data_IF_598010250051
#
_entry.id   IF_598010250051
#
_cell.length_a   1.000
_cell.length_b   1.000
_cell.length_c   1.000
_cell.angle_alpha   90.00
_cell.angle_beta   90.00
_cell.angle_gamma   90.00
#
_symmetry.space_group_name_H-M   'P 1'
#
loop_
_entity.id
_entity.type
_entity.pdbx_description
1 polymer ?
#
# COMPACT_ATOMS: atom_id res chain seq x y z
N UNK A 1 -4.46 16.00 -21.33
CA UNK A 1 -3.50 15.04 -22.39
C UNK A 1 -1.99 16.18 -22.44
N UNK A 2 -2.23 17.52 -22.08
CA UNK A 2 -0.84 18.71 -22.22
C UNK A 2 0.25 18.13 -21.86
N UNK A 3 0.27 17.54 -20.53
CA UNK A 3 1.33 17.19 -20.17
C UNK A 3 2.36 16.01 -20.66
N UNK A 4 1.91 15.20 -21.31
CA UNK A 4 2.21 13.93 -22.02
C UNK A 4 3.02 14.33 -23.49
N UNK A 5 2.35 15.57 -23.77
CA UNK A 5 3.23 16.03 -25.11
C UNK A 5 4.22 16.59 -24.77
N UNK A 6 5.06 16.24 -24.01
CA UNK A 6 6.20 17.42 -23.81
C UNK A 6 6.88 16.59 -23.21
N UNK A 7 7.31 15.51 -23.01
CA UNK A 7 8.24 14.77 -22.89
C UNK A 7 7.47 13.22 -23.52
N UNK A 8 8.78 12.51 -24.64
CA UNK A 8 8.65 11.71 -25.33
C UNK A 8 9.57 10.30 -24.72
N UNK A 9 10.27 10.53 -24.05
CA UNK A 9 11.67 9.52 -23.22
C UNK A 9 11.80 9.92 -22.14
N UNK A 10 11.17 9.30 -21.36
CA UNK A 10 11.20 9.17 -19.60
C UNK A 10 11.75 8.40 -18.91
N UNK A 11 12.87 8.51 -18.02
CA UNK A 11 13.72 7.92 -17.77
C UNK A 11 13.08 7.81 -15.76
N UNK A 12 13.04 6.89 -15.35
CA UNK A 12 12.67 6.60 -13.82
C UNK A 12 13.99 5.98 -13.37
N UNK A 13 14.01 6.96 -11.91
CA UNK A 13 15.14 6.08 -11.32
C UNK A 13 14.31 5.81 -9.62
N UNK A 14 14.66 4.48 -9.55
CA UNK A 14 13.39 3.48 -8.34
C UNK A 14 12.68 3.37 -9.42
N UNK A 15 12.53 2.38 -10.39
CA UNK A 15 11.52 2.25 -11.23
C UNK A 15 10.41 0.95 -10.82
N UNK A 16 11.12 0.36 -9.71
CA UNK A 16 11.16 -1.10 -9.19
C UNK A 16 9.88 -0.73 -7.78
N UNK A 17 9.60 0.29 -7.59
CA UNK A 17 9.12 0.90 -7.13
C UNK A 17 7.05 0.83 -7.32
N UNK A 18 6.03 0.55 -6.50
CA UNK A 18 4.94 -0.07 -6.69
C UNK A 18 3.70 1.37 -7.62
N UNK A 19 4.69 2.80 -6.35
CA UNK A 19 3.97 3.98 -7.24
C UNK A 19 4.56 3.89 -8.93
N UNK A 20 6.03 3.54 -9.00
CA UNK A 20 7.12 4.45 -9.72
C UNK A 20 6.14 3.15 -11.20
N UNK A 21 6.51 2.45 -10.71
CA UNK A 21 6.25 0.89 -12.00
C UNK A 21 4.54 1.49 -12.87
N UNK A 22 3.85 2.07 -11.69
CA UNK A 22 2.39 1.89 -12.18
C UNK A 22 2.66 3.14 -13.13
N UNK A 23 3.23 4.25 -12.61
CA UNK A 23 3.68 5.71 -13.48
C UNK A 23 4.49 5.18 -15.06
N UNK A 24 5.51 4.70 -14.55
CA UNK A 24 5.52 3.94 -16.10
C UNK A 24 5.22 3.46 -16.70
N UNK A 25 4.21 2.58 -16.30
CA UNK A 25 3.07 1.84 -17.29
C UNK A 25 2.22 2.58 -17.82
N UNK A 26 1.45 3.99 -16.80
CA UNK A 26 0.53 5.11 -17.81
C UNK A 26 1.45 5.99 -18.51
N UNK A 27 2.97 5.99 -18.61
CA UNK A 27 3.55 6.70 -19.71
C UNK A 27 3.79 5.68 -21.01
N UNK A 28 3.90 4.57 -20.67
CA UNK A 28 3.92 3.65 -21.89
C UNK A 28 3.22 3.51 -22.58
N UNK A 29 1.62 3.26 -22.19
CA UNK A 29 0.45 3.71 -22.22
C UNK A 29 -0.03 5.11 -22.96
N UNK A 30 0.85 6.24 -22.73
CA UNK A 30 0.53 7.32 -23.56
C UNK A 30 1.55 7.54 -24.56
N UNK A 31 1.77 6.08 -25.03
CA UNK A 31 2.96 6.05 -26.40
C UNK A 31 4.66 6.56 -25.82
N UNK A 32 4.99 6.82 -24.47
CA UNK A 32 6.49 7.03 -23.85
C UNK A 32 7.40 6.15 -24.73
N UNK A 33 8.97 6.59 -24.50
CA UNK A 33 9.52 5.74 -24.36
C UNK A 33 9.63 5.56 -22.93
N UNK A 34 9.83 4.43 -22.42
CA UNK A 34 9.71 4.30 -20.72
C UNK A 34 11.42 3.80 -20.78
N UNK A 35 11.85 3.96 -19.87
CA UNK A 35 13.13 3.46 -19.20
C UNK A 35 13.81 3.55 -17.73
N UNK A 36 14.38 2.83 -17.23
CA UNK A 36 14.71 3.49 -15.50
C UNK A 36 15.61 2.35 -14.96
N UNK A 37 16.45 2.39 -13.48
CA UNK A 37 16.74 2.22 -13.11
C UNK A 37 16.39 1.52 -11.66
N UNK A 38 16.63 0.41 -11.16
CA UNK A 38 16.59 -0.04 -9.70
C UNK A 38 17.49 -0.52 -8.78
N UNK A 39 17.71 -0.14 -7.52
CA UNK A 39 19.07 -0.92 -6.69
C UNK A 39 19.11 -2.59 -6.62
N UNK A 40 17.67 -2.99 -6.58
CA UNK A 40 17.94 -4.31 -6.50
C UNK A 40 16.89 -4.96 -7.58
N UNK A 41 16.92 -6.10 -8.40
CA UNK A 41 15.66 -7.25 -8.65
C UNK A 41 14.36 -7.40 -7.99
N UNK A 42 13.82 -7.53 -8.79
CA UNK A 42 12.14 -7.87 -8.34
C UNK A 42 11.48 -8.33 -9.45
N UNK A 43 9.94 -9.08 -8.75
CA UNK A 43 9.55 -9.42 -9.68
C UNK A 43 8.67 -7.89 -10.76
N UNK A 44 8.59 -6.97 -10.12
CA UNK A 44 7.80 -6.01 -10.43
C UNK A 44 9.17 -5.59 -11.95
N UNK A 45 10.42 -5.49 -11.18
CA UNK A 45 11.40 -4.93 -12.56
C UNK A 45 11.11 -6.37 -13.96
N UNK A 46 11.06 -7.25 -13.46
CA UNK A 46 11.05 -8.42 -14.85
C UNK A 46 9.45 -8.48 -15.62
N UNK A 47 8.73 -7.78 -14.67
CA UNK A 47 7.23 -7.72 -15.19
C UNK A 47 7.50 -6.32 -16.29
N UNK A 48 8.28 -5.50 -15.69
CA UNK A 48 8.37 -3.71 -16.63
C UNK A 48 9.39 -4.77 -17.94
N UNK A 49 10.35 -5.40 -17.53
CA UNK A 49 11.15 -6.03 -18.86
C UNK A 49 10.74 -6.50 -19.81
N UNK A 50 9.44 -7.49 -19.22
CA UNK A 50 8.75 -8.19 -20.29
C UNK A 50 7.69 -7.66 -21.36
N UNK A 51 7.63 -6.31 -20.54
CA UNK A 51 6.29 -5.04 -20.75
C UNK A 51 7.33 -4.68 -21.89
N UNK A 52 8.46 -4.50 -22.22
CA UNK A 52 9.39 -3.98 -23.48
C UNK A 52 10.31 -3.02 -22.58
N UNK A 53 9.94 -2.50 -21.51
CA UNK A 53 10.49 -1.11 -21.13
C UNK A 53 12.44 -1.68 -20.57
N UNK A 54 13.04 -0.57 -20.88
CA UNK A 54 14.69 -0.87 -20.71
C UNK A 54 14.64 -0.65 -19.14
N UNK A 55 15.47 -1.72 -18.51
CA UNK A 55 15.79 -1.59 -16.80
C UNK A 55 16.89 -1.84 -16.42
N UNK A 56 17.56 -0.93 -16.11
CA UNK A 56 19.06 -1.54 -16.18
C UNK A 56 19.27 -1.69 -13.96
N UNK A 57 20.22 -2.45 -13.47
CA UNK A 57 20.26 -2.66 -12.15
C UNK A 57 21.36 -2.15 -11.55
N UNK A 58 21.42 -1.27 -10.50
CA UNK A 58 22.16 -0.56 -9.99
C UNK A 58 22.05 0.96 -10.72
N UNK A 59 22.75 1.62 -9.70
CA UNK A 59 22.96 3.45 -10.33
C UNK A 59 24.14 4.05 -10.89
N UNK A 60 24.16 3.98 -11.82
CA UNK A 60 25.45 4.99 -12.79
C UNK A 60 24.74 5.72 -13.43
N UNK A 61 25.94 7.19 -13.65
CA UNK A 61 25.23 7.76 -14.69
C UNK A 61 25.43 7.67 -16.29
N UNK A 62 26.22 6.18 -16.73
CA UNK A 62 26.35 6.11 -17.59
C UNK A 62 24.52 5.52 -18.10
N UNK A 63 24.01 4.81 -17.19
CA UNK A 63 22.78 4.34 -17.50
C UNK A 63 21.55 5.39 -18.12
N UNK A 64 21.33 6.44 -17.45
CA UNK A 64 21.10 7.96 -18.42
C UNK A 64 20.92 8.14 -19.72
N UNK A 65 20.22 7.86 -20.72
CA UNK A 65 20.52 7.97 -21.84
C UNK A 65 20.30 9.60 -21.85
N UNK A 66 21.25 10.52 -23.00
CA UNK A 66 21.32 11.64 -23.12
C UNK A 66 20.17 12.14 -23.75
N UNK A 67 19.20 11.85 -24.55
CA UNK A 67 18.42 12.37 -25.12
C UNK A 67 17.21 11.68 -24.30
N UNK A 68 16.83 11.63 -22.87
CA UNK A 68 16.33 11.70 -21.77
C UNK A 68 15.56 13.16 -22.01
N UNK A 69 13.91 13.25 -21.60
CA UNK A 69 13.34 14.21 -22.07
C UNK A 69 12.87 14.47 -20.64
N UNK A 70 12.89 14.12 -19.61
CA UNK A 70 12.09 13.72 -18.47
C UNK A 70 12.60 12.66 -17.34
N UNK A 71 13.22 13.36 -16.49
CA UNK A 71 13.89 12.23 -15.18
C UNK A 71 12.31 11.92 -13.91
N UNK A 72 12.02 11.32 -13.59
CA UNK A 72 11.10 10.94 -12.67
C UNK A 72 11.89 10.41 -12.07
N UNK A 73 11.70 10.35 -10.61
CA UNK A 73 12.30 9.72 -9.45
C UNK A 73 11.43 9.32 -8.31
N UNK A 74 11.83 8.52 -8.02
CA UNK A 74 11.22 8.26 -5.77
C UNK A 74 11.59 8.76 -5.44
N UNK A 75 11.21 9.52 -4.09
CA UNK A 75 11.51 10.31 -2.70
C UNK A 75 12.59 9.40 -2.22
N UNK A 76 12.33 8.25 -2.50
CA UNK A 76 13.32 7.22 -2.05
C UNK A 76 14.87 7.35 -2.27
N UNK A 77 15.35 8.07 -3.09
CA UNK A 77 16.11 7.86 -4.04
C UNK A 77 17.02 9.73 -3.69
N UNK A 78 18.55 9.45 -2.90
CA UNK A 78 18.92 10.79 -3.03
C UNK A 78 19.68 11.51 -3.72
N UNK A 79 19.62 12.89 -3.67
CA UNK A 79 19.56 13.75 -4.68
C UNK A 79 21.10 13.74 -5.26
N UNK A 80 22.00 12.93 -4.43
CA UNK A 80 23.47 12.69 -5.11
C UNK A 80 23.85 11.29 -5.58
N UNK A 81 22.42 10.81 -5.75
CA UNK A 81 22.34 9.66 -6.71
C UNK A 81 22.95 10.40 -8.25
N UNK A 82 23.67 9.34 -8.62
CA UNK A 82 24.71 9.67 -10.20
C UNK A 82 24.11 10.18 -11.38
N UNK A 83 22.82 9.36 -11.48
CA UNK A 83 22.33 9.39 -12.30
C UNK A 83 21.09 10.77 -12.20
N UNK A 84 20.67 11.48 -11.15
CA UNK A 84 20.22 13.15 -10.68
C UNK A 84 21.17 13.76 -10.86
N UNK A 85 21.99 13.90 -10.53
CA UNK A 85 22.97 14.53 -10.59
C UNK A 85 23.71 14.73 -12.40
N UNK A 86 23.62 13.74 -13.00
CA UNK A 86 23.59 13.79 -14.43
C UNK A 86 22.68 14.29 -14.89
N UNK A 87 21.69 14.28 -14.60
CA UNK A 87 20.22 14.81 -15.21
C UNK A 87 20.32 16.51 -15.26
N UNK A 88 20.92 16.75 -14.06
CA UNK A 88 20.83 17.76 -13.78
C UNK A 88 22.23 18.70 -14.34
N UNK A 89 23.14 18.19 -14.87
CA UNK A 89 24.34 18.58 -15.57
C UNK A 89 23.60 18.82 -17.22
N UNK A 90 23.00 17.86 -17.57
CA UNK A 90 22.51 17.77 -18.92
C UNK A 90 21.00 18.99 -19.12
N UNK A 91 20.96 19.24 -17.83
CA UNK A 91 19.53 20.16 -17.88
C UNK A 91 18.46 19.28 -18.28
N UNK A 92 18.21 18.51 -17.61
CA UNK A 92 16.95 17.66 -17.87
C UNK A 92 16.13 17.51 -17.17
N UNK A 93 15.10 17.52 -17.30
CA UNK A 93 13.74 18.52 -16.14
C UNK A 93 13.71 17.27 -15.16
N UNK A 94 13.43 17.30 -13.55
CA UNK A 94 13.43 16.12 -13.21
C UNK A 94 12.14 16.77 -12.09
N UNK A 95 11.68 15.34 -11.79
CA UNK A 95 10.44 15.46 -10.99
C UNK A 95 10.36 14.22 -10.05
N UNK A 96 9.88 14.22 -8.84
CA UNK A 96 9.48 13.06 -7.73
C UNK A 96 8.41 12.21 -8.75
N UNK A 97 8.15 11.24 -8.45
CA UNK A 97 6.94 10.36 -8.20
C UNK A 97 5.68 11.34 -8.30
N UNK A 98 5.18 12.04 -7.07
CA UNK A 98 4.41 12.85 -6.55
C UNK A 98 3.90 13.98 -7.42
N UNK A 99 5.10 14.69 -7.76
CA UNK A 99 5.02 16.26 -8.49
C UNK A 99 4.71 15.39 -10.05
N UNK A 100 4.84 13.88 -10.67
CA UNK A 100 5.13 13.86 -12.11
C UNK A 100 3.28 13.02 -12.30
N UNK A 101 3.12 12.58 -11.19
CA UNK A 101 1.24 11.63 -10.96
C UNK A 101 0.38 13.03 -10.80
N UNK A 102 1.06 14.30 -10.16
CA UNK A 102 0.29 15.30 -10.30
C UNK A 102 -0.33 15.74 -11.64
N UNK A 103 1.58 15.49 -12.24
CA UNK A 103 1.41 16.77 -13.69
C UNK A 103 0.36 15.62 -14.47
N UNK A 104 0.70 14.27 -14.57
CA UNK A 104 -0.20 13.47 -15.26
C UNK A 104 -1.37 13.05 -15.41
N UNK A 105 -2.52 13.62 -13.82
CA UNK A 105 -3.65 13.39 -13.57
C UNK A 105 -4.34 14.61 -14.08
N UNK A 106 -3.70 15.41 -14.47
CA UNK A 106 -4.34 17.12 -14.88
C UNK A 106 -5.00 16.82 -16.72
N UNK A 107 -4.90 15.30 -16.89
CA UNK A 107 -5.40 14.74 -18.19
C UNK A 107 -6.61 14.34 -18.02
N UNK A 108 -6.86 14.19 -16.58
CA UNK A 108 -8.15 13.09 -16.21
C UNK A 108 -9.54 14.56 -15.20
N UNK A 109 -10.36 13.19 -15.43
CA UNK A 109 -11.14 13.90 -14.39
C UNK A 109 -11.07 12.97 -13.38
N UNK A 110 -9.85 13.69 -12.34
CA UNK A 110 -9.30 12.89 -11.14
C UNK A 110 -10.51 12.59 -9.96
N UNK A 111 -10.33 11.39 -9.29
CA UNK A 111 -10.96 11.09 -8.12
C UNK A 111 -9.67 10.62 -7.45
N UNK A 112 -9.50 11.21 -5.80
CA UNK A 112 -8.39 11.18 -5.26
C UNK A 112 -9.22 10.28 -3.87
N UNK A 113 -8.21 9.40 -3.57
CA UNK A 113 -9.01 8.51 -2.09
C UNK A 113 -7.64 9.11 -1.22
N UNK A 114 -7.78 9.93 -0.03
CA UNK A 114 -7.34 10.07 0.65
C UNK A 114 -7.42 9.24 2.24
N UNK A 115 -6.93 9.70 3.31
CA UNK A 115 -7.32 9.29 4.72
C UNK A 115 -6.20 8.29 5.33
N UNK A 116 -6.07 8.12 6.72
CA UNK A 116 -4.84 7.83 7.67
C UNK A 116 -5.13 6.46 6.96
N UNK A 117 -6.55 5.94 6.67
CA UNK A 117 -6.08 3.95 6.95
C UNK A 117 -7.53 3.73 5.67
N UNK A 118 -7.26 2.50 4.71
CA UNK A 118 -8.28 2.28 4.23
C UNK A 118 -8.56 2.50 2.68
N UNK A 119 -7.67 3.60 2.32
CA UNK A 119 -7.29 4.34 0.99
C UNK A 119 -6.88 3.41 -0.33
N UNK A 120 -5.70 2.33 -0.12
CA UNK A 120 -6.50 1.27 -1.15
C UNK A 120 -7.12 0.22 -1.42
N UNK A 121 -7.93 0.01 -0.01
CA UNK A 121 -9.18 -0.88 -0.24
C UNK A 121 -10.15 -0.37 -0.94
N UNK A 122 -10.52 0.97 -0.13
CA UNK A 122 -10.97 1.78 -0.77
C UNK A 122 -11.52 2.42 -2.53
N UNK A 123 -10.13 2.53 -2.82
CA UNK A 123 -9.23 2.96 -4.08
C UNK A 123 -10.18 1.95 -4.93
N UNK A 124 -9.20 0.11 -4.65
CA UNK A 124 -9.93 -0.52 -5.30
C UNK A 124 -11.49 -1.14 -5.31
N UNK A 125 -12.08 -0.96 -4.56
CA UNK A 125 -13.35 -1.50 -4.42
C UNK A 125 -14.25 -0.15 -5.33
N UNK A 126 -14.00 1.03 -4.98
CA UNK A 126 -14.39 2.02 -6.03
C UNK A 126 -14.15 2.04 -7.52
N UNK A 127 -12.92 1.34 -7.93
CA UNK A 127 -12.28 0.77 -9.44
C UNK A 127 -13.67 -0.25 -9.81
N UNK A 128 -13.68 -1.05 -9.17
CA UNK A 128 -14.42 -2.12 -9.81
C UNK A 128 -15.83 -1.63 -10.33
N UNK A 129 -16.40 -1.02 -9.07
CA UNK A 129 -17.59 -0.14 -9.02
C UNK A 129 -17.67 0.35 -10.24
N UNK A 130 -16.46 1.19 -11.29
CA UNK A 130 -16.52 2.01 -12.34
C UNK A 130 -16.47 1.23 -13.21
N UNK A 131 -15.65 0.31 -13.00
CA UNK A 131 -14.98 -0.84 -14.32
C UNK A 131 -16.78 -1.44 -14.79
N UNK A 132 -17.54 -2.06 -13.50
CA UNK A 132 -18.35 -2.62 -14.17
C UNK A 132 -20.17 -1.91 -14.49
N UNK A 133 -19.69 -0.79 -14.11
CA UNK A 133 -20.65 0.33 -14.70
C UNK A 133 -20.74 0.92 -16.15
N UNK A 134 -18.66 0.49 -16.61
CA UNK A 134 -18.78 0.59 -17.92
C UNK A 134 -18.05 2.29 -17.99
N UNK A 135 -17.59 2.91 -16.78
CA UNK A 135 -16.84 3.91 -16.78
C UNK A 135 -15.29 3.86 -17.41
N UNK A 136 -14.89 2.37 -17.36
CA UNK A 136 -13.62 1.90 -17.58
C UNK A 136 -12.34 2.86 -17.61
N UNK A 137 -12.27 3.61 -15.62
CA UNK A 137 -11.35 4.55 -15.22
C UNK A 137 -9.57 3.95 -15.47
N UNK A 138 -9.11 4.45 -15.71
CA UNK A 138 -7.47 4.53 -15.63
C UNK A 138 -7.06 4.92 -13.66
N UNK A 139 -6.60 3.49 -12.88
CA UNK A 139 -6.45 3.54 -12.09
C UNK A 139 -5.15 3.51 -11.48
N UNK A 140 -4.39 4.23 -10.20
CA UNK A 140 -3.47 3.89 -9.83
C UNK A 140 -3.44 3.94 -7.85
N UNK A 141 -3.02 2.84 -7.85
CA UNK A 141 -3.20 1.97 -6.19
C UNK A 141 -1.77 1.91 -5.49
N UNK A 142 -2.02 1.60 -4.78
CA UNK A 142 -0.26 1.76 -4.04
C UNK A 142 -0.22 -0.01 -3.49
N UNK A 143 -0.88 -0.64 -3.67
CA UNK A 143 -0.57 -2.53 -3.72
C UNK A 143 -1.26 -3.12 -5.12
N UNK A 144 -1.11 -4.26 -5.01
CA UNK A 144 -1.14 -5.03 -6.24
C UNK A 144 -2.65 -5.47 -6.24
N UNK A 145 -3.77 -5.31 -7.11
CA UNK A 145 -5.19 -5.63 -7.14
C UNK A 145 -4.97 -7.08 -8.23
N UNK A 146 -5.67 -7.83 -7.13
CA UNK A 146 -5.91 -9.19 -8.20
C UNK A 146 -7.00 -8.79 -9.36
N UNK A 147 -8.16 -8.48 -9.33
CA UNK A 147 -8.69 -7.42 -10.36
C UNK A 147 -7.90 -6.99 -11.28
N UNK A 148 -6.81 -6.13 -11.30
CA UNK A 148 -6.36 -5.58 -12.31
C UNK A 148 -5.29 -6.47 -12.75
N UNK A 149 -4.98 -8.12 -12.80
CA UNK A 149 -4.04 -9.27 -13.19
C UNK A 149 -2.84 -8.97 -12.23
N UNK A 150 -2.95 -8.95 -10.77
CA UNK A 150 -2.17 -8.61 -10.08
C UNK A 150 -1.21 -7.01 -10.61
N UNK A 151 -1.75 -6.24 -10.82
CA UNK A 151 -1.09 -4.83 -11.20
C UNK A 151 -1.33 -4.14 -10.05
N UNK A 152 -0.71 -3.02 -10.21
CA UNK A 152 -0.58 -1.68 -9.46
C UNK A 152 -1.24 -0.85 -10.02
N UNK A 153 -1.91 -1.10 -11.43
CA UNK A 153 -2.50 0.24 -12.31
C UNK A 153 -3.32 -0.48 -13.47
N UNK A 154 -4.13 -0.28 -13.67
CA UNK A 154 -5.32 -0.86 -14.52
C UNK A 154 -5.26 0.63 -15.50
N UNK A 155 -4.82 0.48 -16.69
CA UNK A 155 -5.09 1.26 -17.89
C UNK A 155 -6.77 1.64 -18.30
N UNK A 156 -7.32 2.06 -18.41
CA UNK A 156 -9.05 2.50 -18.92
C UNK A 156 -8.61 3.86 -19.90
N UNK A 157 -9.89 3.49 -20.73
CA UNK A 157 -9.93 4.73 -21.98
C UNK A 157 -10.79 5.40 -21.46
N UNK A 158 -11.80 5.37 -20.31
CA UNK A 158 -12.16 6.69 -19.68
C UNK A 158 -11.46 7.77 -19.55
N UNK A 159 -12.45 8.87 -19.42
CA UNK A 159 -12.04 10.28 -18.58
C UNK A 159 -11.52 9.90 -17.10
N UNK A 160 -12.10 9.38 -16.40
CA UNK A 160 -11.44 9.46 -14.65
C UNK A 160 -10.69 9.04 -14.57
N UNK A 161 -9.55 9.20 -14.06
CA UNK A 161 -8.68 8.57 -13.16
C UNK A 161 -8.88 8.47 -11.91
N UNK A 162 -8.76 7.59 -11.11
CA UNK A 162 -8.90 6.97 -9.49
C UNK A 162 -7.30 6.79 -9.12
N UNK A 163 -7.18 7.59 -7.58
CA UNK A 163 -5.89 7.29 -7.07
C UNK A 163 -5.88 7.16 -5.73
N UNK A 164 -5.18 6.22 -5.25
CA UNK A 164 -4.29 6.54 -3.53
C UNK A 164 -3.71 7.93 -3.38
N UNK A 165 -4.04 8.82 -2.98
CA UNK A 165 -3.61 9.98 -2.38
C UNK A 165 -3.05 9.54 -0.75
N UNK A 166 -1.49 9.87 -1.01
CA UNK A 166 -0.73 9.50 0.11
C UNK A 166 -0.92 10.79 0.51
N UNK A 167 -1.05 10.84 2.35
CA UNK A 167 -0.57 12.21 3.17
C UNK A 167 0.65 12.37 3.35
N UNK A 168 1.27 11.21 3.74
CA UNK A 168 3.02 11.63 4.04
C UNK A 168 3.72 11.94 3.17
N UNK A 169 4.32 13.44 4.25
CA UNK A 169 5.19 14.40 3.34
C UNK A 169 4.02 15.38 2.53
N UNK A 170 2.90 15.21 3.33
CA UNK A 170 1.87 16.07 1.74
C UNK A 170 1.91 16.02 0.75
N UNK A 171 2.65 15.33 0.23
CA UNK A 171 2.64 14.36 -1.35
C UNK A 171 1.33 14.77 -1.88
N UNK A 172 -0.01 14.31 -1.45
CA UNK A 172 -0.92 14.82 -2.09
C UNK A 172 -1.48 15.69 -2.43
N UNK A 173 -0.89 17.11 -1.89
CA UNK A 173 -1.09 18.64 -2.21
C UNK A 173 -0.58 18.20 -4.02
N UNK A 174 -0.04 17.43 -4.73
CA UNK A 174 0.78 17.64 -5.69
C UNK A 174 -0.78 17.31 -6.95
N UNK A 175 -2.11 16.99 -6.16
CA UNK A 175 -3.26 16.64 -7.12
C UNK A 175 -3.86 17.59 -7.16
N UNK A 176 -5.05 17.79 -8.14
CA UNK A 176 -5.86 18.70 -7.90
C UNK A 176 -7.55 18.13 -8.55
N UNK A 177 -8.01 17.07 -7.50
CA UNK A 177 -9.22 16.21 -7.67
C UNK A 177 -10.41 17.08 -8.33
N UNK A 178 -11.26 16.27 -9.12
CA UNK A 178 -12.08 16.68 -9.15
C UNK A 178 -13.22 16.39 -8.06
N UNK A 179 -13.08 15.06 -7.44
CA UNK A 179 -13.82 14.79 -6.24
C UNK A 179 -12.74 14.05 -5.31
N UNK A 180 -12.70 14.22 -3.98
CA UNK A 180 -11.59 13.51 -2.82
C UNK A 180 -12.41 12.89 -1.72
N UNK A 181 -12.29 11.51 -1.51
CA UNK A 181 -12.66 10.86 -0.54
C UNK A 181 -11.89 10.52 0.65
N UNK A 182 -12.34 11.17 1.96
CA UNK A 182 -11.24 10.79 2.76
C UNK A 182 -12.00 9.65 3.84
N UNK A 183 -11.21 8.83 3.72
CA UNK A 183 -11.67 7.81 4.63
C UNK A 183 -12.15 8.43 6.23
N UNK A 184 -10.74 8.56 6.88
CA UNK A 184 -10.32 9.07 7.98
C UNK A 184 -9.40 9.82 8.45
N UNK A 185 -9.07 10.80 9.14
CA UNK A 185 -8.02 10.96 9.60
C UNK A 185 -7.78 11.10 11.20
N UNK A 186 -6.57 10.29 11.21
CA UNK A 186 -6.46 9.80 12.69
C UNK A 186 -4.67 10.57 12.14
N UNK A 187 -4.24 10.96 13.73
CA UNK A 187 -2.61 11.39 13.07
C UNK A 187 -1.81 10.28 13.25
N UNK A 188 -1.16 10.07 12.06
CA UNK A 188 0.17 9.43 12.27
C UNK A 188 1.44 10.49 11.28
N UNK A 189 2.78 9.47 11.03
CA UNK A 189 3.46 10.01 10.77
C UNK A 189 3.76 11.51 11.28
N UNK A 190 4.12 11.31 12.60
CA UNK A 190 4.96 12.49 13.54
C UNK A 190 6.03 12.58 13.03
N UNK A 191 6.82 11.83 12.19
CA UNK A 191 8.27 11.98 11.45
C UNK A 191 8.56 12.91 10.75
N UNK A 192 7.22 13.57 10.54
CA UNK A 192 7.61 14.65 9.04
C UNK A 192 6.11 15.58 9.78
N UNK A 193 5.08 15.25 10.34
CA UNK A 193 4.03 16.55 11.31
C UNK A 193 4.08 16.35 12.92
N UNK A 194 4.55 18.16 12.43
CA UNK A 194 4.68 18.56 13.99
C UNK A 194 3.58 18.70 14.74
N UNK A 195 2.70 18.53 14.17
CA UNK A 195 1.23 18.48 15.36
C UNK A 195 0.13 17.42 14.95
N UNK A 196 -0.93 17.20 15.28
CA UNK A 196 -2.03 17.46 14.79
C UNK A 196 -2.89 17.99 13.76
N UNK A 197 -2.63 19.35 14.84
CA UNK A 197 -3.37 20.46 13.76
C UNK A 197 -2.53 20.86 12.68
N UNK A 198 -1.62 20.13 12.22
CA UNK A 198 -0.38 20.38 11.27
C UNK A 198 -0.91 19.01 10.50
N UNK A 199 -0.98 17.67 10.98
CA UNK A 199 -1.69 16.65 10.17
C UNK A 199 -2.84 17.40 9.32
N UNK A 200 -4.03 17.62 9.84
CA UNK A 200 -5.31 18.25 9.43
C UNK A 200 -5.29 19.26 8.75
N UNK A 201 -4.58 20.07 8.63
CA UNK A 201 -4.15 21.09 7.70
C UNK A 201 -3.55 20.48 6.79
N UNK A 202 -3.17 19.71 6.24
CA UNK A 202 -2.67 19.03 4.90
C UNK A 202 -3.86 18.59 4.38
N UNK A 203 -4.81 18.06 5.25
CA UNK A 203 -6.22 17.53 4.62
C UNK A 203 -7.40 18.42 4.30
N UNK A 204 -6.93 19.66 5.15
CA UNK A 204 -7.89 20.91 5.01
C UNK A 204 -7.33 21.78 3.14
N UNK A 205 -5.95 21.70 3.17
CA UNK A 205 -5.28 21.73 2.30
C UNK A 205 -5.84 20.98 0.81
N UNK A 206 -5.72 19.82 1.16
CA UNK A 206 -6.19 19.00 0.11
C UNK A 206 -7.28 19.14 -0.87
N UNK A 207 -8.36 19.25 0.78
CA UNK A 207 -9.94 19.98 0.37
C UNK A 207 -10.27 20.99 -0.54
N UNK A 208 -8.93 21.87 -0.02
CA UNK A 208 -9.35 23.12 -0.96
C UNK A 208 -8.93 23.15 -2.68
N UNK A 209 -8.28 22.28 -2.43
CA UNK A 209 -7.60 21.61 -3.79
C UNK A 209 -8.74 20.87 -5.02
N UNK A 210 -9.42 20.73 -3.95
CA UNK A 210 -10.28 19.57 -4.60
C UNK A 210 -11.56 20.31 -5.00
N UNK A 211 -12.48 19.86 -6.46
CA UNK A 211 -13.67 20.48 -6.51
C UNK A 211 -14.89 20.16 -5.46
N UNK A 212 -15.21 18.94 -5.14
CA UNK A 212 -15.64 18.42 -4.51
C UNK A 212 -15.25 17.17 -3.47
N UNK A 213 -16.09 17.14 -2.08
CA UNK A 213 -15.06 16.41 -1.32
C UNK A 213 -16.32 15.46 -0.41
N UNK A 214 -16.10 14.03 -0.38
CA UNK A 214 -16.39 13.38 1.37
C UNK A 214 -16.47 12.90 2.22
N UNK A 215 -16.29 13.72 3.33
CA UNK A 215 -15.98 13.67 4.12
C UNK A 215 -16.09 12.29 4.89
N UNK A 216 -15.75 12.16 6.04
CA UNK A 216 -15.64 10.75 6.86
C UNK A 216 -17.49 10.80 7.46
N UNK A 217 -18.50 12.31 7.91
CA UNK A 217 -19.15 12.00 8.31
C UNK A 217 -20.48 11.84 7.07
N UNK A 218 -19.90 12.03 6.06
CA UNK A 218 -20.83 12.02 4.77
C UNK A 218 -21.17 10.40 4.52
N UNK A 219 -20.10 9.50 4.44
CA UNK A 219 -20.23 8.25 4.47
C UNK A 219 -21.20 7.56 4.30
N UNK A 220 -22.18 7.07 3.49
CA UNK A 220 -23.21 6.11 3.67
C UNK A 220 -22.52 4.68 4.52
N UNK A 221 -23.23 3.98 5.27
CA UNK A 221 -23.21 2.89 5.67
C UNK A 221 -23.99 1.74 4.47
N UNK A 222 -22.85 0.80 4.33
CA UNK A 222 -23.04 -0.19 3.49
C UNK A 222 -23.59 -1.53 3.75
N UNK A 223 -25.10 -1.91 3.94
CA UNK A 223 -25.68 -3.04 4.38
C UNK A 223 -25.71 -4.03 3.40
N UNK A 224 -24.87 -3.80 2.05
CA UNK A 224 -25.03 -5.01 1.27
C UNK A 224 -23.85 -6.53 1.69
N UNK A 225 -23.65 -7.06 1.21
CA UNK A 225 -23.12 -8.40 0.87
C UNK A 225 -21.70 -8.45 0.48
N UNK A 226 -20.56 -8.25 1.60
CA UNK A 226 -18.84 -8.34 0.99
C UNK A 226 -18.39 -9.27 0.98
N UNK A 227 -17.92 -9.86 -0.15
CA UNK A 227 -17.13 -11.05 0.03
C UNK A 227 -15.67 -11.16 0.98
N UNK A 228 -15.07 -10.16 1.15
CA UNK A 228 -13.95 -9.56 2.12
C UNK A 228 -14.84 -9.32 3.66
N UNK A 229 -14.44 -9.47 4.44
CA UNK A 229 -14.65 -9.96 6.37
C UNK A 229 -13.93 -8.38 7.20
N UNK A 230 -14.75 -8.33 8.01
CA UNK A 230 -14.21 -7.25 9.04
C UNK A 230 -15.30 -5.52 8.69
N UNK A 231 -15.71 -5.27 10.12
CA UNK A 231 -16.28 -3.84 9.49
C UNK A 231 -15.84 -2.51 9.21
N UNK A 232 -14.51 -2.59 9.14
CA UNK A 232 -13.59 -1.78 8.54
C UNK A 232 -14.03 -1.82 7.00
N UNK A 233 -14.12 -2.85 6.01
CA UNK A 233 -14.56 -3.14 4.64
C UNK A 233 -15.56 -2.51 4.33
N UNK A 234 -16.82 -2.72 5.46
CA UNK A 234 -18.16 -1.96 5.18
C UNK A 234 -17.72 -0.85 5.19
N UNK A 235 -17.14 0.07 5.86
CA UNK A 235 -17.10 1.38 6.31
C UNK A 235 -15.95 1.78 4.50
N UNK A 236 -14.95 1.33 4.15
CA UNK A 236 -14.66 1.54 2.78
C UNK A 236 -15.48 0.79 1.59
N UNK A 237 -16.50 0.14 1.75
CA UNK A 237 -17.45 -0.15 0.98
C UNK A 237 -18.69 0.89 0.73
N UNK A 238 -18.88 1.63 1.67
CA UNK A 238 -19.30 3.03 2.32
C UNK A 238 -19.02 3.88 1.71
N UNK A 239 -17.56 4.25 1.70
CA UNK A 239 -16.94 5.40 0.98
C UNK A 239 -16.83 4.82 -0.66
N UNK A 240 -16.54 3.87 -1.21
CA UNK A 240 -16.55 3.64 -2.74
C UNK A 240 -17.61 3.93 -3.00
N UNK A 241 -19.03 3.05 -2.39
CA UNK A 241 -20.75 3.61 -2.76
C UNK A 241 -20.71 4.93 -2.76
N UNK A 242 -20.23 5.74 -1.79
CA UNK A 242 -20.73 6.99 -1.69
C UNK A 242 -20.17 7.88 -3.31
N UNK A 243 -18.65 7.58 -3.24
CA UNK A 243 -18.18 8.29 -4.56
C UNK A 243 -18.99 7.43 -5.80
N UNK A 244 -19.00 6.57 -5.58
CA UNK A 244 -19.77 5.78 -7.09
C UNK A 244 -21.01 6.29 -7.22
N UNK A 245 -21.84 6.49 -6.23
CA UNK A 245 -23.30 7.45 -6.49
C UNK A 245 -23.22 9.04 -7.26
N UNK A 246 -21.87 9.63 -6.15
CA UNK A 246 -21.43 11.18 -6.81
C UNK A 246 -21.00 11.42 -8.32
N UNK A 247 -20.70 10.13 -8.60
CA UNK A 247 -20.35 9.87 -10.59
C UNK A 247 -21.31 9.32 -11.18
N UNK A 248 -22.51 8.81 -10.85
CA UNK A 248 -24.08 8.60 -11.24
C UNK A 248 -23.85 7.13 -11.60
N UNK A 249 -23.54 6.43 -10.69
CA UNK A 249 -23.42 5.12 -10.93
C UNK A 249 -24.70 4.52 -10.18
N UNK A 250 -25.02 3.47 -10.36
CA UNK A 250 -26.67 3.24 -9.71
C UNK A 250 -26.77 2.15 -8.50
N UNK A 251 -27.44 1.62 -7.31
CA UNK A 251 -27.07 0.84 -6.19
C UNK A 251 -27.12 -0.28 -6.49
N UNK A 252 -27.53 -0.94 -7.64
CA UNK A 252 -27.67 -2.33 -8.19
C UNK A 252 -25.92 -2.30 -8.91
N UNK A 253 -25.53 -1.88 -9.60
CA UNK A 253 -24.20 -2.03 -10.39
C UNK A 253 -22.88 -1.88 -9.04
N UNK A 254 -23.09 -1.23 -7.70
CA UNK A 254 -22.44 -1.10 -6.47
C UNK A 254 -22.12 -2.27 -5.85
N UNK A 255 -23.79 -2.88 -5.73
CA UNK A 255 -23.73 -3.78 -4.70
C UNK A 255 -23.28 -5.04 -5.44
N UNK A 256 -23.82 -5.10 -6.81
CA UNK A 256 -23.21 -6.37 -7.53
C UNK A 256 -21.59 -5.94 -8.05
N UNK A 257 -21.24 -5.50 -7.98
CA UNK A 257 -19.63 -4.93 -7.82
C UNK A 257 -18.75 -5.49 -6.51
N UNK A 258 -19.14 -4.75 -5.41
CA UNK A 258 -18.97 -5.18 -3.92
C UNK A 258 -18.93 -7.03 -3.70
N UNK A 259 -19.99 -7.17 -4.00
CA UNK A 259 -19.57 -8.70 -4.06
C UNK A 259 -19.21 -9.71 -4.30
N UNK A 260 -18.43 -9.14 -5.61
CA UNK A 260 -17.87 -9.98 -6.28
C UNK A 260 -16.28 -9.10 -6.04
N UNK A 261 -16.23 -8.94 -5.07
CA UNK A 261 -14.32 -8.11 -5.01
C UNK A 261 -13.94 -8.92 -3.59
N UNK A 262 -12.72 -9.17 -3.95
CA UNK A 262 -11.76 -10.49 -3.48
C UNK A 262 -10.56 -9.74 -2.70
N UNK A 263 -10.66 -8.69 -2.28
CA UNK A 263 -9.67 -7.85 -1.64
C UNK A 263 -8.50 -7.68 -2.74
N UNK A 264 -7.20 -6.65 -1.96
CA UNK A 264 -6.22 -6.76 -2.52
C UNK A 264 -4.85 -7.59 -2.03
N UNK A 265 -4.21 -7.51 -2.69
CA UNK A 265 -2.50 -8.29 -2.32
C UNK A 265 -2.19 -7.69 -1.03
N UNK A 266 -2.06 -8.83 -0.02
CA UNK A 266 -1.56 -8.61 1.75
C UNK A 266 -2.45 -7.54 1.96
N UNK A 267 -4.38 -8.32 2.16
CA UNK A 267 -5.24 -7.29 2.87
C UNK A 267 -6.29 -8.67 3.23
N UNK A 268 -5.57 -9.28 4.11
CA UNK A 268 -6.76 -10.60 5.07
C UNK A 268 -6.60 -11.59 3.99
N UNK A 269 -5.43 -11.64 3.19
CA UNK A 269 -5.53 -12.43 2.19
C UNK A 269 -4.93 -14.01 2.24
N UNK A 270 -6.01 -14.87 1.85
CA UNK A 270 -5.69 -16.46 2.39
C UNK A 270 -4.18 -16.76 1.66
N UNK A 271 -3.89 -17.87 1.99
CA UNK A 271 -2.01 -18.30 1.19
C UNK A 271 -1.63 -19.40 1.11
N UNK A 272 -2.83 -20.77 1.77
CA UNK A 272 -2.63 -21.95 1.96
C UNK A 272 -2.91 -21.91 3.12
N UNK A 273 -2.61 -23.66 3.67
CA UNK A 273 -2.74 -24.53 4.90
C UNK A 273 -0.93 -24.63 5.52
N UNK A 274 -0.87 -24.88 6.78
CA UNK A 274 0.36 -25.77 7.19
C UNK A 274 -0.55 -26.90 8.20
N UNK A 275 -0.55 -28.28 8.12
CA UNK A 275 -1.29 -29.13 9.21
C UNK A 275 -2.65 -29.09 9.36
N UNK A 276 -2.68 -28.29 8.51
CA UNK A 276 -4.82 -27.73 8.70
C UNK A 276 -5.08 -26.68 9.29
N UNK A 277 -3.94 -25.91 9.54
CA UNK A 277 -4.06 -24.54 10.21
C UNK A 277 -3.86 -23.44 9.04
N UNK A 278 -4.90 -22.90 8.62
CA UNK A 278 -5.22 -21.54 8.14
C UNK A 278 -4.11 -20.41 8.46
N UNK A 279 -3.25 -20.08 6.71
CA UNK A 279 -2.44 -19.03 6.57
C UNK A 279 -3.05 -17.94 5.89
N UNK A 280 -3.34 -16.57 6.71
CA UNK A 280 -3.48 -15.59 6.01
C UNK A 280 -1.96 -14.30 5.87
N UNK A 281 -1.81 -13.36 4.94
CA UNK A 281 -0.91 -12.45 4.92
C UNK A 281 -1.55 -10.89 5.00
N UNK A 282 -1.09 -10.26 5.78
CA UNK A 282 -2.00 -8.82 5.72
C UNK A 282 -0.83 -7.77 5.72
N UNK A 283 -0.74 -6.72 5.21
CA UNK A 283 0.28 -5.39 5.29
C UNK A 283 -0.21 -4.74 6.55
N UNK A 284 -0.80 -4.83 7.29
CA UNK A 284 -1.13 -4.08 8.86
C UNK A 284 0.07 -4.11 9.21
N UNK A 285 0.54 -2.59 9.41
CA UNK A 285 1.70 -2.28 10.15
C UNK A 285 1.44 -1.01 11.07
N UNK A 286 0.68 -0.75 11.09
CA UNK A 286 0.21 0.09 11.96
C UNK A 286 -0.81 -0.10 13.30
N UNK A 287 -1.41 0.01 14.72
CA UNK A 287 -1.69 -0.72 15.62
C UNK A 287 -3.44 -0.75 15.46
N UNK A 288 -4.06 0.19 14.75
CA UNK A 288 -5.15 0.12 14.20
C UNK A 288 -5.90 -0.73 13.11
N UNK A 289 -4.73 -0.75 12.24
CA UNK A 289 -4.62 -2.23 11.53
C UNK A 289 -4.63 -3.14 11.91
N UNK A 290 -3.87 -3.42 13.15
CA UNK A 290 -3.40 -4.91 13.77
C UNK A 290 -4.92 -5.47 14.38
N UNK A 291 -5.47 -4.52 14.98
CA UNK A 291 -7.08 -4.90 15.92
C UNK A 291 -7.88 -5.67 14.98
N UNK A 292 -7.90 -3.99 13.88
CA UNK A 292 -8.61 -4.40 12.77
C UNK A 292 -8.50 -5.51 12.20
N UNK A 293 -7.57 -6.11 11.84
CA UNK A 293 -7.31 -7.23 11.11
C UNK A 293 -7.80 -8.44 12.09
N UNK A 294 -6.68 -8.49 12.92
CA UNK A 294 -7.35 -9.61 14.36
C UNK A 294 -9.16 -10.03 14.57
N UNK A 295 -9.84 -8.67 14.54
CA UNK A 295 -10.91 -8.46 14.98
C UNK A 295 -11.86 -9.20 13.56
N UNK A 296 -11.32 -8.87 12.26
CA UNK A 296 -11.67 -9.56 11.09
C UNK A 296 -11.30 -11.29 11.25
N UNK A 297 -10.42 -11.45 11.61
CA UNK A 297 -9.89 -12.95 12.21
C UNK A 297 -11.12 -14.00 13.05
N UNK A 298 -11.29 -12.60 14.29
CA UNK A 298 -12.09 -13.64 15.14
C UNK A 298 -13.57 -13.81 14.66
N UNK A 299 -14.46 -12.54 13.91
CA UNK A 299 -15.21 -12.69 13.18
C UNK A 299 -15.56 -13.76 12.35
N UNK A 300 -14.84 -13.92 11.25
CA UNK A 300 -14.57 -15.14 10.35
C UNK A 300 -14.52 -16.25 10.85
N UNK A 301 -13.40 -16.43 11.45
CA UNK A 301 -13.26 -17.58 12.20
C UNK A 301 -13.03 -17.88 14.02
N UNK A 302 -14.59 -18.29 14.63
CA UNK A 302 -14.70 -17.69 15.79
C UNK A 302 -14.41 -18.52 16.65
N UNK A 303 -14.13 -20.33 16.36
CA UNK A 303 -13.58 -21.32 16.54
C UNK A 303 -12.37 -21.25 16.69
N UNK A 304 -11.70 -20.75 15.94
CA UNK A 304 -10.02 -20.81 15.57
C UNK A 304 -9.01 -20.23 16.57
N UNK A 305 -7.95 -20.57 16.94
CA UNK A 305 -6.89 -19.90 17.86
C UNK A 305 -5.88 -19.26 16.64
N UNK A 306 -6.29 -17.93 17.00
CA UNK A 306 -4.97 -16.75 16.37
C UNK A 306 -3.56 -16.72 16.47
N UNK A 307 -2.96 -16.84 15.75
CA UNK A 307 -1.44 -16.97 16.05
C UNK A 307 -1.28 -15.48 15.44
N UNK A 308 -0.96 -14.62 15.57
CA UNK A 308 -0.34 -13.23 15.53
C UNK A 308 1.11 -13.13 15.23
N UNK A 309 1.93 -13.29 13.74
CA UNK A 309 3.00 -13.37 13.57
C UNK A 309 3.01 -11.61 13.04
N UNK A 310 3.61 -10.58 13.82
CA UNK A 310 4.22 -9.38 13.77
C UNK A 310 5.02 -9.29 13.28
N UNK A 311 5.77 -8.49 12.22
CA UNK A 311 6.41 -7.90 11.77
C UNK A 311 7.00 -6.40 12.19
N UNK A 312 7.10 -5.80 13.46
CA UNK A 312 7.55 -4.22 13.19
C UNK A 312 8.06 -3.53 11.93
N UNK A 313 7.48 -2.15 11.55
CA UNK A 313 8.60 -1.54 10.42
C UNK A 313 8.79 -0.49 11.24
N UNK A 314 10.12 -0.22 10.31
CA UNK A 314 10.93 0.82 11.32
C UNK A 314 11.19 1.14 12.65
N UNK A 315 12.56 0.40 13.22
CA UNK A 315 12.89 0.92 14.46
C UNK A 315 12.43 2.40 15.28
N UNK A 316 12.17 3.44 14.44
CA UNK A 316 11.95 4.46 14.78
C UNK A 316 10.30 4.80 14.98
N UNK A 317 9.50 3.98 14.66
CA UNK A 317 7.79 4.23 14.23
C UNK A 317 7.99 3.02 15.59
N UNK A 318 8.44 2.19 15.83
CA UNK A 318 8.07 1.10 16.65
C UNK A 318 8.19 1.57 18.31
N UNK A 319 9.71 2.35 18.82
CA UNK A 319 9.56 3.54 19.63
C UNK A 319 8.50 4.48 20.27
N UNK A 320 8.28 4.95 18.91
CA UNK A 320 7.30 5.57 19.11
C UNK A 320 5.84 5.29 19.15
N UNK A 321 5.35 4.30 18.81
CA UNK A 321 4.18 3.70 19.00
C UNK A 321 4.17 2.38 19.82
N UNK A 322 5.31 2.66 21.17
CA UNK A 322 5.31 1.20 21.69
C UNK A 322 4.00 0.67 22.45
N UNK A 323 3.56 1.76 22.90
CA UNK A 323 2.26 1.81 24.02
C UNK A 323 1.26 1.52 23.44
N UNK A 324 1.20 1.97 21.96
CA UNK A 324 0.22 1.52 21.00
C UNK A 324 -0.57 0.24 20.36
N UNK A 325 1.29 -0.41 20.42
CA UNK A 325 1.56 -1.82 19.93
C UNK A 325 1.16 -2.40 20.93
N UNK A 326 1.78 -2.58 22.15
CA UNK A 326 1.18 -3.23 23.13
C UNK A 326 -0.39 -3.98 23.60
N UNK A 327 -1.36 -2.56 23.28
CA UNK A 327 -2.86 -2.90 23.03
C UNK A 327 -3.47 -3.58 22.34
N UNK A 328 -2.32 -3.90 20.92
CA UNK A 328 -3.09 -3.68 19.56
C UNK A 328 -3.46 -5.74 19.26
N UNK A 329 -3.25 -6.07 20.61
CA UNK A 329 -3.15 -7.64 20.25
C UNK A 329 -4.31 -8.24 20.93
N UNK A 330 -5.09 -7.73 21.35
CA UNK A 330 -6.39 -8.33 22.22
C UNK A 330 -6.78 -9.26 21.71
N UNK A 331 -7.40 -9.49 20.34
CA UNK A 331 -8.29 -10.52 19.51
C UNK A 331 -7.02 -11.87 19.19
N UNK A 332 -5.96 -11.98 19.55
CA UNK A 332 -5.01 -12.83 19.51
C UNK A 332 -5.05 -13.57 20.35
N UNK A 333 -4.67 -14.91 20.44
CA UNK A 333 -4.33 -16.29 21.16
C UNK A 333 -3.32 -16.27 21.73
N UNK A 334 -2.29 -16.27 20.58
CA UNK A 334 -0.78 -15.83 20.64
C UNK A 334 0.08 -15.22 19.33
N UNK A 335 1.30 -14.20 20.53
CA UNK A 335 1.63 -13.26 19.67
C UNK A 335 3.05 -13.52 19.09
N UNK A 336 3.78 -13.62 18.31
CA UNK A 336 5.36 -13.81 17.72
C UNK A 336 5.52 -12.53 17.01
N UNK A 337 6.52 -12.09 17.90
CA UNK A 337 7.21 -11.26 17.04
C UNK A 337 8.55 -11.51 16.31
N UNK A 338 8.86 -11.69 15.27
CA UNK A 338 10.16 -12.54 14.60
C UNK A 338 11.00 -11.43 14.68
N UNK A 339 11.15 -10.72 14.25
CA UNK A 339 12.18 -9.35 14.50
C UNK A 339 11.22 -8.05 13.96
N UNK A 340 12.60 -7.20 14.44
CA UNK A 340 12.09 -5.58 13.47
C UNK A 340 12.71 -5.43 11.77
N UNK A 341 11.79 -4.84 11.02
CA UNK A 341 12.44 -4.60 9.56
C UNK A 341 12.71 -3.42 9.30
N UNK A 342 13.90 -3.63 9.39
CA UNK A 342 15.32 -1.66 9.99
C UNK A 342 14.74 -1.09 7.91
N UNK A 343 14.48 -0.18 8.40
CA UNK A 343 14.50 0.97 6.92
C UNK A 343 14.72 1.95 7.22
N UNK A 344 16.42 2.62 6.94
CA UNK A 344 16.79 4.00 6.71
C UNK A 344 16.82 4.25 8.27
N UNK A 345 16.89 3.32 9.34
CA UNK A 345 16.49 3.44 11.25
C UNK A 345 18.28 4.48 11.03
N UNK A 346 17.93 5.21 11.65
CA UNK A 346 19.53 5.58 13.00
C UNK A 346 20.21 4.77 13.31
N UNK A 347 21.41 4.87 14.07
CA UNK A 347 21.55 3.77 14.96
C UNK A 347 21.10 4.44 16.90
N UNK A 348 20.83 5.55 16.53
CA UNK A 348 19.81 5.86 17.66
C UNK A 348 18.37 5.26 18.07
N UNK A 349 17.75 5.35 16.63
CA UNK A 349 16.27 4.64 16.86
C UNK A 349 16.74 3.17 16.92
N UNK A 350 17.66 2.24 16.20
CA UNK A 350 18.41 1.03 16.43
C UNK A 350 18.42 0.51 18.05
N UNK A 351 18.78 1.65 18.74
CA UNK A 351 18.79 1.18 20.19
C UNK A 351 18.02 1.79 20.87
N UNK A 352 17.22 2.19 20.44
CA UNK A 352 15.89 2.77 21.20
C UNK A 352 15.08 1.81 21.72
N UNK A 353 14.72 0.63 20.67
CA UNK A 353 13.99 -0.17 21.62
C UNK A 353 14.54 -1.63 20.46
N UNK A 354 14.47 -3.04 21.31
CA UNK A 354 14.39 -4.07 20.46
C UNK A 354 13.33 -4.98 20.35
N UNK A 355 13.24 -5.77 20.23
CA UNK A 355 12.47 -7.03 20.21
C UNK A 355 11.73 -7.44 21.20
N UNK A 356 13.06 -7.63 22.08
CA UNK A 356 12.78 -8.04 23.47
C UNK A 356 12.07 -6.88 24.11
N UNK A 357 12.11 -6.07 24.25
CA UNK A 357 11.78 -4.54 24.55
C UNK A 357 9.72 -4.42 24.03
N UNK A 358 9.80 -4.86 22.40
CA UNK A 358 8.24 -4.73 22.49
C UNK A 358 7.52 -6.25 22.89
N UNK A 359 8.41 -7.03 23.01
CA UNK A 359 7.67 -8.41 23.69
C UNK A 359 7.80 -8.07 25.07
N UNK A 360 8.09 -7.40 25.85
CA UNK A 360 7.90 -7.36 27.29
C UNK A 360 7.25 -6.35 27.23
N UNK A 361 6.94 -5.35 26.66
CA UNK A 361 5.44 -4.01 26.72
C UNK A 361 4.39 -5.16 25.99
N UNK A 362 4.08 -5.65 25.28
CA UNK A 362 3.49 -6.34 24.79
C UNK A 362 2.51 -7.48 26.19
N UNK A 363 3.55 -8.29 26.66
CA UNK A 363 3.42 -9.01 27.42
C UNK A 363 2.96 -8.54 28.98
N UNK A 364 2.84 -7.13 28.88
CA UNK A 364 2.14 -5.99 29.69
C UNK A 364 0.88 -6.76 29.96
N UNK A 365 0.03 -6.61 28.89
CA UNK A 365 -1.07 -6.74 28.36
C UNK A 365 -1.85 -8.27 27.49
N UNK A 366 -0.71 -8.84 27.11
CA UNK A 366 -1.08 -10.03 26.84
C UNK A 366 -0.52 -11.38 27.22
N UNK A 367 -1.02 -12.32 27.38
CA UNK A 367 -0.51 -13.41 28.44
C UNK A 367 1.02 -14.25 27.30
N UNK A 368 0.22 -14.61 26.14
CA UNK A 368 1.41 -15.44 25.11
C UNK A 368 2.06 -14.33 24.00
N UNK A 369 3.24 -14.25 24.37
CA UNK A 369 3.45 -13.28 23.49
C UNK A 369 4.91 -13.99 23.67
N UNK A 370 6.12 -14.52 22.47
CA UNK A 370 7.31 -14.16 21.86
C UNK A 370 7.80 -13.81 21.29
N UNK A 371 9.46 -13.61 21.69
CA UNK A 371 10.30 -13.63 20.57
C UNK A 371 10.73 -14.48 19.51
N UNK A 372 10.41 -14.33 17.76
CA UNK A 372 10.29 -15.14 17.13
C UNK A 372 12.17 -15.71 16.70
N UNK A 373 13.00 -14.78 16.61
CA UNK A 373 14.00 -15.17 16.76
C UNK A 373 14.64 -15.00 15.44
N UNK A 374 13.55 -14.27 14.55
CA UNK A 374 13.97 -14.50 13.19
C UNK A 374 12.50 -15.04 12.42
N UNK A 375 12.46 -14.86 10.58
CA UNK A 375 11.50 -15.49 10.14
C UNK A 375 11.53 -17.31 10.38
N UNK A 376 13.26 -17.73 10.06
CA UNK A 376 13.14 -19.09 9.81
C UNK A 376 12.63 -19.87 11.48
N UNK A 377 13.59 -19.13 12.52
CA UNK A 377 12.95 -19.93 13.63
C UNK A 377 11.80 -20.03 14.13
N UNK A 378 11.11 -18.61 13.71
CA UNK A 378 9.40 -18.66 13.53
C UNK A 378 8.77 -19.62 12.60
N UNK A 379 9.35 -19.83 11.96
CA UNK A 379 8.94 -21.29 10.95
C UNK A 379 8.65 -22.07 11.23
N UNK A 380 10.21 -22.58 12.23
CA UNK A 380 10.49 -24.00 12.65
C UNK A 380 9.06 -23.71 13.85
N UNK A 381 8.97 -22.98 14.62
CA UNK A 381 7.79 -23.32 15.95
C UNK A 381 6.79 -23.12 14.81
N UNK A 382 6.66 -22.76 14.35
CA UNK A 382 5.34 -22.63 13.48
C UNK A 382 4.69 -24.13 12.82
N UNK A 383 5.69 -24.59 11.69
CA UNK A 383 5.34 -26.16 11.66
C UNK A 383 5.60 -27.39 12.63
N UNK A 384 5.91 -27.38 14.03
CA UNK A 384 6.07 -27.97 14.85
C UNK A 384 4.84 -27.71 16.19
N UNK A 385 4.09 -26.70 15.86
CA UNK A 385 3.09 -26.28 17.22
C UNK A 385 1.93 -25.78 16.69
N UNK A 386 1.70 -25.90 15.48
CA UNK A 386 0.04 -26.05 14.65
C UNK A 386 -0.62 -26.58 14.16
N UNK A 387 -2.01 -26.85 14.09
CA UNK A 387 -2.62 -28.11 13.39
C UNK A 387 -4.00 -27.16 12.97
N UNK A 388 -4.85 -28.05 12.88
CA UNK A 388 -6.14 -27.99 12.45
C UNK A 388 -7.10 -27.38 13.74
N UNK A 389 -7.56 -26.27 13.15
CA UNK A 389 -8.33 -25.34 14.27
C UNK A 389 -7.47 -24.05 14.32
N UNK A 390 -6.13 -23.63 13.84
CA UNK A 390 -5.30 -22.74 14.47
C UNK A 390 -5.43 -21.70 13.05
N UNK A 391 -5.03 -20.79 13.25
CA UNK A 391 -4.93 -19.33 11.86
C UNK A 391 -3.46 -18.91 12.09
N UNK A 392 -2.96 -19.06 11.65
CA UNK A 392 -1.82 -17.88 11.62
C UNK A 392 -1.60 -16.93 10.85
N UNK A 393 -1.82 -15.31 11.35
CA UNK A 393 -1.94 -14.33 10.39
C UNK A 393 -0.54 -13.42 10.69
N UNK A 394 -0.03 -13.35 9.09
CA UNK A 394 1.31 -12.92 8.92
C UNK A 394 1.47 -11.43 8.55
N UNK A 395 1.58 -10.78 9.50
CA UNK A 395 1.15 -8.98 9.23
C UNK A 395 2.91 -8.27 9.45
N UNK A 396 2.51 -7.20 8.13
CA UNK A 396 3.58 -6.55 8.58
C UNK A 396 4.14 -5.63 6.95
N UNK A 397 4.50 -4.61 7.09
CA UNK A 397 4.67 -4.10 5.66
C UNK A 397 6.14 -4.64 4.84
N UNK A 398 6.91 -5.62 6.29
CA UNK A 398 8.33 -5.48 5.79
C UNK A 398 8.08 -7.08 4.87
N UNK A 399 9.26 -7.83 5.58
CA UNK A 399 9.53 -9.03 4.60
C UNK A 399 9.58 -9.95 5.13
N UNK A 400 8.39 -10.07 5.97
CA UNK A 400 7.74 -10.90 6.96
C UNK A 400 6.79 -12.13 6.10
N UNK A 401 6.42 -11.44 4.52
CA UNK A 401 5.93 -12.76 4.04
C UNK A 401 6.48 -13.44 3.31
N UNK A 402 7.72 -13.03 3.43
CA UNK A 402 8.59 -14.78 2.99
C UNK A 402 8.37 -15.75 4.11
N UNK A 403 7.86 -15.49 4.88
CA UNK A 403 7.29 -16.68 6.01
C UNK A 403 6.40 -17.27 5.24
N UNK A 404 5.44 -16.86 4.58
CA UNK A 404 4.21 -17.53 3.97
C UNK A 404 5.07 -19.16 2.97
N UNK A 405 6.11 -18.72 1.97
CA UNK A 405 6.40 -19.45 1.22
C UNK A 405 7.07 -20.90 1.99
N UNK A 406 7.71 -20.57 3.40
CA UNK A 406 8.17 -21.42 4.10
C UNK A 406 7.21 -22.16 4.87
N UNK A 407 5.70 -21.81 4.93
CA UNK A 407 4.97 -22.46 5.71
C UNK A 407 3.97 -23.74 4.83
N UNK A 408 3.58 -22.90 3.53
CA UNK A 408 2.39 -23.01 2.84
C UNK A 408 2.98 -23.67 1.56
N UNK A 409 2.61 -25.63 1.16
CA UNK A 409 2.94 -26.29 -0.53
C UNK A 409 3.03 -25.36 -1.30
N UNK A 410 1.80 -24.50 -1.23
CA UNK A 410 1.53 -23.21 -2.14
C UNK A 410 2.63 -22.20 -2.89
N UNK A 411 3.66 -22.21 -1.27
CA UNK A 411 5.02 -21.34 -1.52
C UNK A 411 5.73 -21.42 -3.17
N UNK A 412 5.41 -21.90 -4.29
CA UNK A 412 5.65 -21.24 -5.50
C UNK A 412 4.73 -20.64 -6.55
N UNK A 413 4.23 -19.41 -5.88
CA UNK A 413 3.51 -18.14 -6.47
C UNK A 413 3.81 -16.89 -6.10
N UNK A 414 4.71 -16.19 -6.29
CA UNK A 414 5.04 -14.67 -5.97
C UNK A 414 5.94 -14.20 -5.17
N UNK A 415 7.21 -14.14 -5.15
CA UNK A 415 7.95 -12.75 -4.56
C UNK A 415 8.78 -12.48 -3.56
N UNK A 416 9.95 -13.53 -3.86
CA UNK A 416 11.30 -12.71 -3.32
C UNK A 416 11.80 -11.28 -3.86
#
# INVERSE_FOLDING_TARGET
MEFFKDANKVFFVGIGGIGMSALARLFKAHGKEVSGTDSSDSVLIEELKSEGMGVELGHFAEFLPKDTDLVIYSEAIPLSNPELEKAKELGIPLMTYFQALGAASKSYRLVAIAGTHGKTTTTAMLSIILEKAGVDPTVIVGSRVKEFGQKNVRIGQGEIMVVEACEYRRNFLSLHPALTGITNIEVDHLDYFKSEEDYENAFKELADQSEEVIWPDEISEYDGELAVPGYHNLYNAGMAATLARRLGVGDSIISDALKEFKGTWRRFEYRGDINGALVYDDYAHHPTEIMATLQAAHEKHPEARIIAVFQPHQYSRTAALIEQFAESFEDADEVIIPNIYKVRDSEEAVNAVSVDTLVDKISEHHENVQNGQGLEETANYLRDNVGSGDLILVMGAGDVTHLIPMLTEEGTAFGA
#
